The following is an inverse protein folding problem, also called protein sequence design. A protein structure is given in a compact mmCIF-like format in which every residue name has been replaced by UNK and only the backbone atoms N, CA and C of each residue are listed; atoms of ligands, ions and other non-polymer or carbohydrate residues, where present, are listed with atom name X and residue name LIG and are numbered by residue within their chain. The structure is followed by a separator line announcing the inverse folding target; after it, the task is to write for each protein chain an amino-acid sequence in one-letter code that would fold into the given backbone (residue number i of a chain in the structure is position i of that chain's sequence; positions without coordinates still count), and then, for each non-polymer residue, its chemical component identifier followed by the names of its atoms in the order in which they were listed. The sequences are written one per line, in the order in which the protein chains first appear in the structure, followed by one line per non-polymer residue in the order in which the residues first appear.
data_IF_270317799307
#
_entry.id   IF_270317799307
#
_cell.length_a   1.000
_cell.length_b   1.000
_cell.length_c   1.000
_cell.angle_alpha   90.00
_cell.angle_beta   90.00
_cell.angle_gamma   90.00
#
_symmetry.space_group_name_H-M   'P 1'
#
loop_
_entity.id
_entity.type
_entity.pdbx_description
1 polymer ?
#
# COMPACT_ATOMS: atom_id res chain seq x y z
N UNK A 1 25.04 -5.01 3.46
CA UNK A 1 23.85 -5.43 3.47
C UNK A 1 23.02 -4.84 4.32
N UNK A 2 21.92 -4.43 3.71
CA UNK A 2 20.66 -3.57 4.56
C UNK A 2 19.52 -4.34 5.49
N UNK A 3 20.09 -4.04 6.86
CA UNK A 3 18.89 -4.56 7.69
C UNK A 3 17.82 -3.99 7.54
N UNK A 4 17.12 -4.66 6.73
CA UNK A 4 15.48 -4.96 6.72
C UNK A 4 14.80 -5.10 7.45
N UNK A 5 14.17 -3.74 8.30
CA UNK A 5 13.41 -4.23 9.65
C UNK A 5 11.25 -4.68 8.78
N UNK A 6 11.11 -5.53 9.46
CA UNK A 6 9.57 -6.11 8.81
C UNK A 6 8.94 -5.74 9.73
N UNK A 7 7.47 -5.39 9.12
CA UNK A 7 6.36 -5.58 10.19
C UNK A 7 5.76 -6.15 9.22
N UNK A 8 4.68 -7.01 9.83
CA UNK A 8 3.22 -8.03 9.45
C UNK A 8 2.59 -7.62 10.02
N UNK A 9 1.08 -7.23 9.89
CA UNK A 9 0.07 -7.49 10.38
C UNK A 9 -1.15 -7.67 9.68
N UNK A 10 -1.80 -9.25 9.93
CA UNK A 10 -3.27 -10.10 9.80
C UNK A 10 -4.58 -9.17 10.54
N UNK A 11 -5.33 -8.66 9.61
CA UNK A 11 -6.62 -8.40 10.10
C UNK A 11 -8.09 -8.52 9.16
N UNK A 12 -9.05 -8.71 9.85
CA UNK A 12 -10.36 -9.43 9.38
C UNK A 12 -10.50 -7.96 7.71
N UNK A 13 -11.10 -8.66 6.85
CA UNK A 13 -11.38 -7.78 5.64
C UNK A 13 -12.74 -7.04 5.97
N UNK A 14 -12.50 -5.75 7.23
CA UNK A 14 -13.74 -5.00 7.19
C UNK A 14 -13.10 -3.56 7.12
N UNK A 15 -14.14 -2.84 6.56
CA UNK A 15 -13.06 -1.23 6.20
C UNK A 15 -12.98 -0.46 7.56
N UNK A 16 -13.44 -1.03 9.08
CA UNK A 16 -12.95 -0.45 9.93
C UNK A 16 -11.47 -0.26 10.14
N UNK A 17 -10.83 -1.32 9.86
CA UNK A 17 -9.78 -1.54 9.69
C UNK A 17 -8.57 -0.88 8.72
N UNK A 18 -9.30 0.00 7.61
CA UNK A 18 -8.44 0.73 6.66
C UNK A 18 -8.02 1.26 7.76
N UNK A 19 -8.92 2.60 8.59
CA UNK A 19 -8.00 3.65 9.31
C UNK A 19 -6.74 2.87 10.37
N UNK A 20 -6.56 1.28 10.84
CA UNK A 20 -5.39 1.15 11.59
C UNK A 20 -4.41 0.59 10.69
N UNK A 21 -4.65 0.47 9.77
CA UNK A 21 -3.79 0.24 8.83
C UNK A 21 -2.55 1.54 8.22
N UNK A 22 -3.99 2.39 8.37
CA UNK A 22 -3.14 4.06 7.69
C UNK A 22 -2.38 4.75 8.88
N UNK A 23 -2.71 4.29 10.08
CA UNK A 23 -1.91 4.82 11.50
C UNK A 23 -0.95 4.30 11.34
N UNK A 24 -0.80 2.80 11.70
CA UNK A 24 0.24 1.79 11.36
C UNK A 24 1.26 2.37 10.23
N UNK A 25 1.06 2.62 9.46
CA UNK A 25 1.93 2.80 7.83
C UNK A 25 2.19 4.49 8.10
N UNK A 26 1.50 5.14 8.91
CA UNK A 26 1.64 6.49 9.13
C UNK A 26 2.83 6.99 9.97
N UNK A 27 3.00 6.09 11.12
CA UNK A 27 3.86 5.85 12.36
C UNK A 27 5.11 5.57 11.71
N UNK A 28 5.23 4.24 10.86
CA UNK A 28 6.16 3.63 10.30
C UNK A 28 7.27 4.95 9.50
N UNK A 29 6.46 5.12 8.34
CA UNK A 29 6.37 6.66 7.85
C UNK A 29 7.39 7.49 8.39
N UNK A 30 7.03 7.68 9.62
CA UNK A 30 7.27 9.19 10.49
C UNK A 30 8.31 8.89 10.94
N UNK A 31 8.69 7.56 11.44
CA UNK A 31 9.98 7.17 12.39
C UNK A 31 11.04 7.34 10.86
N UNK A 32 10.67 6.95 9.96
CA UNK A 32 11.39 7.00 8.70
C UNK A 32 12.36 8.05 8.33
N UNK A 33 11.72 9.35 8.79
CA UNK A 33 11.85 10.73 7.80
C UNK A 33 10.88 11.10 6.91
N UNK A 34 9.94 10.19 6.94
CA UNK A 34 9.44 11.02 5.37
C UNK A 34 8.92 12.46 6.10
N UNK A 35 8.76 14.10 5.21
CA UNK A 35 8.13 14.70 5.03
C UNK A 35 6.16 14.22 5.29
N UNK A 36 5.34 15.30 6.02
CA UNK A 36 4.64 15.66 6.27
C UNK A 36 3.85 14.99 4.60
N UNK A 37 3.68 16.16 3.78
CA UNK A 37 3.24 15.31 2.67
C UNK A 37 3.22 14.29 2.44
N UNK A 38 4.71 13.90 2.05
CA UNK A 38 4.88 12.03 1.76
C UNK A 38 4.24 11.29 2.27
N UNK A 39 4.01 11.61 3.93
CA UNK A 39 2.96 10.90 5.03
C UNK A 39 2.04 10.73 4.23
N UNK A 40 1.68 12.12 4.20
CA UNK A 40 0.05 11.92 3.59
C UNK A 40 -0.63 11.06 2.02
N UNK A 41 0.40 11.71 1.52
CA UNK A 41 0.52 10.63 0.23
C UNK A 41 0.81 9.06 0.24
N UNK A 42 1.26 8.98 1.18
CA UNK A 42 1.61 7.31 1.29
C UNK A 42 0.32 6.89 2.24
N UNK A 43 -0.22 7.36 2.97
CA UNK A 43 -1.55 7.59 3.67
C UNK A 43 -2.88 6.97 2.38
N UNK A 44 -2.93 8.23 2.08
CA UNK A 44 -3.82 7.88 0.62
C UNK A 44 -4.31 6.80 -0.13
N UNK A 45 -2.81 6.24 -0.39
CA UNK A 45 -2.45 5.14 -1.44
C UNK A 45 -2.26 4.10 -0.67
N UNK A 46 -2.11 3.88 0.85
CA UNK A 46 -2.67 2.60 1.45
C UNK A 46 -3.65 2.92 1.80
N UNK A 47 -4.90 3.55 1.98
CA UNK A 47 -6.32 3.38 2.20
C UNK A 47 -6.94 3.07 1.03
N UNK A 48 -6.37 3.24 -0.17
CA UNK A 48 -6.68 3.10 -1.43
C UNK A 48 -6.56 1.53 -1.33
N UNK A 49 -5.31 0.94 -1.29
CA UNK A 49 -4.98 -0.18 -1.62
C UNK A 49 -5.97 -1.22 -0.46
N UNK A 50 -5.45 -0.98 0.42
CA UNK A 50 -6.24 -1.54 1.58
C UNK A 50 -7.84 -1.40 1.62
N UNK A 51 -8.28 -0.45 1.28
CA UNK A 51 -9.73 -0.54 1.02
C UNK A 51 -10.48 -1.59 -0.32
N UNK A 52 -9.26 -1.36 -1.30
CA UNK A 52 -9.77 -2.57 -2.33
C UNK A 52 -9.25 -4.02 -2.14
N UNK A 53 -8.32 -4.27 -0.90
CA UNK A 53 -8.48 -5.66 -1.07
C UNK A 53 -9.42 -5.95 0.15
N UNK A 54 -10.11 -4.96 1.02
CA UNK A 54 -10.83 -5.20 2.15
C UNK A 54 -12.17 -5.73 1.21
N UNK A 55 -12.74 -4.73 0.45
CA UNK A 55 -13.53 -5.20 -0.60
C UNK A 55 -13.76 -6.57 -1.42
N UNK A 56 -12.84 -6.44 -2.05
CA UNK A 56 -12.57 -7.89 -2.72
C UNK A 56 -12.53 -8.92 -1.82
N UNK A 57 -12.29 -8.75 -0.53
CA UNK A 57 -11.77 -9.99 -0.20
C UNK A 57 -13.62 -10.45 0.85
N UNK A 58 -14.10 -9.40 1.01
CA UNK A 58 -15.57 -9.41 1.60
C UNK A 58 -16.47 -10.01 0.72
N UNK A 59 -16.59 -9.66 -0.71
CA UNK A 59 -17.20 -9.93 -1.47
C UNK A 59 -16.93 -11.60 -1.88
N UNK A 60 -16.02 -12.33 -1.48
CA UNK A 60 -15.78 -12.99 -2.11
C UNK A 60 -15.87 -14.31 -0.68
N UNK A 61 -15.58 -13.38 0.45
CA UNK A 61 -15.93 -14.20 1.81
C UNK A 61 -15.90 -13.74 3.25
N UNK A 62 -17.10 -13.99 3.47
CA UNK A 62 -17.27 -13.19 4.63
C UNK A 62 -16.20 -13.43 6.20
N UNK A 63 -15.70 -14.08 5.72
CA UNK A 63 -14.63 -14.20 6.81
C UNK A 63 -13.25 -13.89 6.12
N UNK A 64 -12.98 -12.92 5.42
CA UNK A 64 -11.67 -12.74 4.25
C UNK A 64 -11.08 -11.87 5.58
N UNK A 65 -9.56 -12.20 5.37
CA UNK A 65 -8.47 -11.59 6.24
C UNK A 65 -7.40 -10.58 4.67
N UNK A 66 -7.25 -9.80 5.34
CA UNK A 66 -6.15 -9.00 4.86
C UNK A 66 -4.52 -9.17 5.13
N UNK A 67 -3.59 -8.44 4.49
CA UNK A 67 -2.20 -9.05 5.42
C UNK A 67 -1.32 -7.37 4.66
N UNK A 68 -1.03 -6.89 5.79
CA UNK A 68 0.18 -6.02 5.42
C UNK A 68 1.14 -6.00 5.66
N UNK A 69 2.47 -5.94 5.11
CA UNK A 69 3.61 -6.61 5.35
C UNK A 69 4.46 -4.73 4.79
N UNK A 70 4.61 -4.37 5.91
CA UNK A 70 6.11 -3.02 5.80
C UNK A 70 7.38 -3.65 5.62
N UNK A 71 7.99 -3.05 4.63
CA UNK A 71 9.74 -3.26 4.76
C UNK A 71 10.34 -2.08 4.67
N UNK A 72 11.30 -1.39 5.59
CA UNK A 72 11.82 -0.32 5.88
C UNK A 72 13.30 -0.66 5.56
N UNK A 73 13.96 -0.06 4.76
CA UNK A 73 14.87 -0.25 3.76
C UNK A 73 15.71 1.16 4.12
N UNK A 74 16.90 1.38 3.93
CA UNK A 74 17.58 2.72 4.42
C UNK A 74 17.29 3.41 3.52
N UNK A 75 16.86 3.21 2.37
CA UNK A 75 16.54 4.50 0.83
C UNK A 75 15.44 4.46 0.76
N UNK A 76 14.15 3.42 1.44
CA UNK A 76 12.70 3.20 0.66
C UNK A 76 12.02 2.46 1.68
N UNK A 77 10.96 3.09 1.72
CA UNK A 77 9.39 2.16 2.45
C UNK A 77 8.74 1.15 1.41
N UNK A 78 8.71 0.07 1.70
CA UNK A 78 7.64 -0.40 0.72
C UNK A 78 7.15 -1.43 1.74
N UNK A 79 5.58 -1.46 1.11
CA UNK A 79 4.31 -1.72 1.67
C UNK A 79 3.84 -2.57 1.23
N UNK A 80 3.39 -3.89 1.24
CA UNK A 80 2.71 -4.94 0.81
C UNK A 80 1.26 -4.99 1.25
N UNK A 81 0.47 -4.84 0.45
CA UNK A 81 -1.24 -5.34 0.59
C UNK A 81 -1.80 -6.77 0.13
N UNK A 82 -2.18 -7.65 0.71
CA UNK A 82 -2.98 -8.28 0.02
C UNK A 82 -4.06 -9.39 0.67
N UNK A 83 -4.64 -10.21 -0.27
CA UNK A 83 -5.94 -10.09 0.35
C UNK A 83 -5.30 -12.06 0.73
N UNK A 84 -6.07 -12.47 1.94
CA UNK A 84 -5.83 -14.04 2.21
C UNK A 84 -5.99 -14.98 1.13
N UNK A 85 -4.97 -15.84 0.71
CA UNK A 85 -5.62 -17.04 -0.83
C UNK A 85 -6.07 -17.93 -0.22
N UNK A 86 -7.47 -17.40 0.29
CA UNK A 86 -8.63 -18.24 0.35
C UNK A 86 -9.93 -18.72 -0.53
N UNK A 87 -9.92 -16.85 -1.47
CA UNK A 87 -10.31 -17.20 -2.54
C UNK A 87 -9.68 -16.76 -4.29
N UNK A 88 -8.65 -17.75 -3.90
CA UNK A 88 -7.57 -17.72 -4.88
C UNK A 88 -8.07 -18.63 -5.65
N UNK A 89 -8.36 -20.05 -5.57
CA UNK A 89 -9.40 -21.15 -6.49
C UNK A 89 -10.55 -20.20 -7.50
N UNK A 90 -11.07 -19.43 -6.77
CA UNK A 90 -12.20 -19.12 -7.37
C UNK A 90 -11.95 -17.92 -8.41
N UNK A 91 -11.28 -16.94 -7.67
CA UNK A 91 -10.38 -15.97 -8.94
C UNK A 91 -10.08 -16.40 -10.04
N UNK A 92 -9.14 -17.83 -10.06
CA UNK A 92 -8.20 -18.49 -10.76
C UNK A 92 -9.54 -19.05 -12.14
N UNK A 93 -10.62 -19.16 -11.54
CA UNK A 93 -11.93 -19.60 -12.36
C UNK A 93 -12.48 -18.40 -13.05
N UNK A 94 -12.28 -17.29 -12.21
CA UNK A 94 -13.51 -16.24 -13.19
C UNK A 94 -12.27 -15.66 -14.01
N UNK A 95 -11.18 -15.41 -13.92
CA UNK A 95 -9.75 -15.02 -14.64
C UNK A 95 -9.96 -15.96 -16.02
N UNK A 96 -10.57 -17.26 -15.75
CA UNK A 96 -10.62 -18.22 -16.97
C UNK A 96 -11.60 -18.19 -17.83
N UNK A 97 -12.72 -16.82 -17.62
CA UNK A 97 -13.91 -16.37 -18.06
C UNK A 97 -13.47 -15.25 -19.24
N UNK A 98 -14.14 -16.08 -20.54
CA UNK A 98 -13.59 -14.92 -21.22
C UNK A 98 -14.25 -13.91 -21.15
N UNK A 99 -15.55 -13.54 -20.66
CA UNK A 99 -16.53 -12.61 -20.70
C UNK A 99 -15.93 -10.73 -20.07
N UNK A 100 -15.10 -11.51 -19.47
CA UNK A 100 -14.23 -10.75 -18.17
C UNK A 100 -13.36 -9.34 -19.42
N UNK A 101 -13.71 -9.20 -20.20
CA UNK A 101 -13.05 -7.93 -21.01
C UNK A 101 -13.57 -6.95 -20.96
N UNK A 102 -14.71 -6.83 -21.13
CA UNK A 102 -16.17 -5.91 -20.62
C UNK A 102 -16.28 -5.81 -19.11
N UNK A 103 -15.95 -6.58 -18.20
CA UNK A 103 -16.29 -6.55 -16.55
C UNK A 103 -14.87 -5.47 -16.29
N UNK A 104 -13.99 -6.47 -16.59
CA UNK A 104 -12.75 -5.48 -16.17
C UNK A 104 -12.55 -4.03 -16.81
N UNK A 105 -13.29 -3.61 -17.89
CA UNK A 105 -13.16 -2.17 -17.93
C UNK A 105 -14.15 -1.59 -17.18
N UNK A 106 -15.11 -2.01 -16.81
CA UNK A 106 -16.11 -1.51 -15.89
C UNK A 106 -15.16 -1.30 -14.69
N UNK A 107 -15.19 -2.75 -13.95
CA UNK A 107 -14.17 -2.63 -12.53
C UNK A 107 -13.04 -1.62 -12.79
N UNK A 108 -12.29 -2.08 -13.69
CA UNK A 108 -10.98 -0.82 -13.71
C UNK A 108 -11.38 0.59 -13.82
N UNK A 109 -13.18 1.01 -14.04
CA UNK A 109 -13.18 2.65 -13.65
C UNK A 109 -13.61 2.54 -12.44
N UNK A 110 -13.76 1.93 -11.51
CA UNK A 110 -14.01 2.05 -10.04
C UNK A 110 -12.49 1.97 -9.48
N UNK A 111 -11.82 0.26 -10.05
CA UNK A 111 -10.68 0.21 -9.53
C UNK A 111 -9.70 0.91 -10.22
N UNK A 112 -9.57 1.41 -11.16
CA UNK A 112 -9.04 2.36 -12.14
C UNK A 112 -8.49 3.00 -11.66
N UNK A 113 -9.49 3.98 -11.17
CA UNK A 113 -9.28 5.42 -10.51
C UNK A 113 -8.26 5.25 -9.33
N UNK A 114 -8.54 4.40 -8.69
CA UNK A 114 -8.06 3.98 -6.74
C UNK A 114 -6.52 3.56 -7.49
N UNK A 115 -6.39 2.92 -8.31
CA UNK A 115 -4.91 2.41 -8.87
C UNK A 115 -4.48 3.59 -9.25
N UNK A 116 -4.85 4.47 -10.13
CA UNK A 116 -4.37 5.88 -10.87
C UNK A 116 -3.45 6.32 -9.76
N UNK A 117 -3.93 7.07 -8.50
CA UNK A 117 -3.91 7.18 -7.54
C UNK A 117 -3.11 6.99 -6.77
N UNK A 118 -3.07 5.46 -6.76
CA UNK A 118 -1.85 4.84 -5.81
C UNK A 118 -0.34 5.15 -6.77
N UNK A 119 -0.69 5.27 -8.20
CA UNK A 119 0.55 4.88 -8.76
C UNK A 119 1.33 6.82 -9.06
N UNK A 120 0.52 7.55 -8.85
CA UNK A 120 0.58 8.91 -8.45
C UNK A 120 0.86 9.68 -7.66
N UNK A 121 1.15 8.94 -6.34
CA UNK A 121 1.38 9.11 -5.03
C UNK A 121 2.74 8.74 -4.72
N UNK A 122 2.88 7.28 -5.05
CA UNK A 122 4.19 6.68 -4.98
C UNK A 122 4.58 6.68 -5.81
N UNK A 123 6.32 5.62 -5.30
CA UNK A 123 7.25 6.01 -6.40
C UNK A 123 7.50 4.63 -7.68
N UNK A 124 6.70 3.71 -7.11
CA UNK A 124 6.70 2.35 -8.06
C UNK A 124 5.55 1.60 -7.29
N UNK A 125 4.39 0.83 -7.74
CA UNK A 125 3.72 0.05 -7.80
C UNK A 125 3.65 -0.74 -8.72
N UNK A 126 3.68 -2.33 -7.94
CA UNK A 126 3.58 -3.68 -8.55
C UNK A 126 2.42 -4.38 -8.39
N UNK A 127 1.53 -4.97 -9.10
CA UNK A 127 0.12 -5.79 -8.56
C UNK A 127 0.54 -7.73 -9.12
N UNK A 128 0.54 -8.29 -8.30
CA UNK A 128 0.75 -9.82 -8.66
C UNK A 128 -0.54 -10.40 -8.15
N UNK A 129 -1.86 -10.97 -9.09
CA UNK A 129 -2.94 -11.63 -9.13
C UNK A 129 -2.61 -13.05 -8.77
N UNK A 130 -1.31 -13.49 -9.11
CA UNK A 130 -1.18 -15.34 -9.04
C UNK A 130 -1.46 -15.98 -7.80
N UNK A 131 -1.83 -15.19 -6.58
CA UNK A 131 -2.22 -15.74 -5.37
C UNK A 131 -3.34 -15.12 -4.78
N UNK A 132 -3.90 -14.76 -5.10
CA UNK A 132 -4.71 -13.53 -4.90
C UNK A 132 -4.55 -12.10 -5.41
N UNK A 133 -5.12 -10.98 -4.44
CA UNK A 133 -3.99 -9.86 -5.10
C UNK A 133 -3.29 -9.06 -4.26
N UNK A 134 -2.21 -9.10 -4.86
CA UNK A 134 -0.93 -8.05 -4.07
C UNK A 134 -1.28 -7.28 -4.32
N UNK A 135 -0.42 -6.01 -3.99
CA UNK A 135 -0.36 -4.92 -4.28
C UNK A 135 1.18 -4.59 -3.58
N UNK A 136 2.09 -3.96 -4.25
CA UNK A 136 3.42 -3.62 -3.66
C UNK A 136 3.44 -2.32 -3.77
N UNK A 137 3.66 -1.34 -3.43
CA UNK A 137 3.90 0.17 -3.54
C UNK A 137 5.33 0.45 -2.20
N UNK A 138 5.43 1.49 -3.32
CA UNK A 138 7.16 1.74 -2.72
C UNK A 138 7.25 3.22 -2.55
N UNK A 139 7.83 4.08 -1.52
CA UNK A 139 7.99 5.54 -1.50
C UNK A 139 9.49 5.28 -0.95
N UNK A 140 10.01 6.26 -2.07
CA UNK A 140 11.52 6.34 -2.05
C UNK A 140 11.98 7.64 -0.86
N UNK A 141 12.71 7.03 0.19
CA UNK A 141 13.21 8.05 1.02
C UNK A 141 14.16 8.65 0.55
N UNK A 142 13.88 10.27 -0.24
CA UNK A 142 15.45 11.16 -0.33
C UNK A 142 16.02 11.61 1.08
N UNK A 143 17.10 10.84 1.23
CA UNK A 143 17.92 11.33 2.31
C UNK A 143 19.02 12.98 2.23
N UNK A 144 19.16 13.08 0.98
CA UNK A 144 19.78 14.46 0.64
C UNK A 144 18.82 15.29 1.20
N UNK A 145 17.33 15.31 0.77
CA UNK A 145 16.62 16.24 0.96
C UNK A 145 16.11 16.59 2.76
N UNK A 146 16.72 15.42 3.07
CA UNK A 146 16.24 15.18 4.86
C UNK A 146 17.05 15.84 5.27
N UNK A 147 18.80 15.74 4.99
CA UNK A 147 19.89 16.29 5.26
C UNK A 147 19.80 17.78 5.11
N UNK A 148 19.24 18.07 3.97
CA UNK A 148 19.56 19.56 3.53
C UNK A 148 18.40 19.72 4.80
N UNK A 149 17.19 19.69 4.89
CA UNK A 149 16.06 20.03 5.99
C UNK A 149 17.13 20.52 6.79
N UNK A 150 17.54 19.34 7.23
CA UNK A 150 18.30 19.40 8.69
C UNK A 150 19.00 20.12 8.79
N UNK A 151 20.04 20.28 7.72
CA UNK A 151 20.98 21.43 7.65
C UNK A 151 21.01 23.02 7.27
N UNK A 152 19.42 23.38 7.02
CA UNK A 152 18.95 24.58 7.19
C UNK A 152 18.06 24.58 8.74
N UNK A 153 18.04 23.71 9.23
CA UNK A 153 17.42 24.19 10.92
C UNK A 153 18.37 24.39 11.36
N UNK A 154 19.61 24.09 10.97
CA UNK A 154 20.64 24.19 11.99
C UNK A 154 21.22 25.11 11.89
N UNK A 155 21.52 25.86 10.53
CA UNK A 155 21.95 26.94 10.18
C UNK A 155 21.16 28.11 10.65
N UNK A 156 20.39 28.02 10.77
CA UNK A 156 19.08 29.68 10.53
C UNK A 156 19.76 30.08 12.03
N UNK A 157 19.83 29.71 13.09
CA UNK A 157 19.84 30.64 14.10
C UNK A 157 21.52 31.35 14.37
N UNK A 158 22.12 31.15 13.39
CA UNK A 158 23.69 31.57 13.92
C UNK A 158 24.02 33.33 13.25
N UNK A 159 22.71 33.90 13.95
CA UNK A 159 22.46 34.91 13.29
C UNK A 159 22.29 35.47 14.66
#
# INVERSE_FOLDING_TARGET
MSNIEQTVMTFPAKPEYVGVVRLVVSGIANRMGYTYDEIEDIKIAVSEACGNAVQHAYDDHQDGEVKLACGVYADRLEITIEDSGKTFADDVKRQAAPVEETTEIESLHEGGLGLFLIEALMDDVSINKDNGVKVTMTKLLNRDEVDQSASKISTTPSQ
#
